data_IF_245660245687
#
_entry.id   IF_245660245687
#
_cell.length_a   1.000
_cell.length_b   1.000
_cell.length_c   1.000
_cell.angle_alpha   90.00
_cell.angle_beta   90.00
_cell.angle_gamma   90.00
#
_symmetry.space_group_name_H-M   'P 1'
#
loop_
_entity.id
_entity.type
_entity.pdbx_description
1 polymer ?
2 water ?
#
# COMPACT_ATOMS: atom_id res chain seq x y z
N UNK A 11 -11.86 -23.21 -4.48
CA UNK A 11 -12.47 -21.86 -4.37
C UNK A 11 -11.65 -20.94 -3.46
N UNK A 12 -12.17 -19.74 -3.19
CA UNK A 12 -11.50 -18.75 -2.33
C UNK A 12 -10.22 -18.16 -2.92
N UNK A 13 -9.26 -17.86 -2.04
CA UNK A 13 -8.05 -17.15 -2.42
C UNK A 13 -7.08 -18.02 -3.23
N UNK A 14 -6.53 -17.43 -4.30
CA UNK A 14 -5.54 -18.12 -5.14
C UNK A 14 -4.26 -18.42 -4.37
N UNK A 15 -3.87 -19.70 -4.35
CA UNK A 15 -2.75 -20.18 -3.54
C UNK A 15 -1.57 -20.59 -4.41
N UNK A 16 -0.39 -20.00 -4.19
CA UNK A 16 0.81 -20.44 -4.90
C UNK A 16 1.92 -20.97 -3.97
N UNK A 17 3.01 -21.46 -4.55
CA UNK A 17 4.06 -22.09 -3.76
C UNK A 17 5.40 -21.57 -4.21
N UNK A 18 6.30 -21.33 -3.28
CA UNK A 18 7.58 -20.76 -3.65
C UNK A 18 8.45 -21.82 -4.35
N UNK A 19 8.10 -23.09 -4.16
CA UNK A 19 8.82 -24.17 -4.83
C UNK A 19 7.84 -25.25 -5.24
N UNK A 20 8.07 -25.82 -6.43
CA UNK A 20 7.15 -26.81 -6.97
C UNK A 20 5.78 -26.22 -7.12
N UNK A 21 4.75 -27.00 -6.78
CA UNK A 21 3.38 -26.55 -6.99
C UNK A 21 2.38 -27.21 -6.05
N UNK A 22 2.85 -27.59 -4.87
CA UNK A 22 1.99 -28.30 -3.93
C UNK A 22 2.67 -28.47 -2.59
N UNK A 23 1.88 -28.70 -1.55
CA UNK A 23 2.42 -28.89 -0.20
C UNK A 23 3.61 -29.84 -0.23
N UNK A 24 3.51 -30.84 -1.10
CA UNK A 24 4.53 -31.88 -1.23
C UNK A 24 5.94 -31.32 -1.47
N UNK A 25 6.04 -30.33 -2.35
CA UNK A 25 7.32 -29.82 -2.81
C UNK A 25 7.99 -28.93 -1.76
N UNK A 26 7.21 -28.54 -0.76
CA UNK A 26 7.65 -27.61 0.27
C UNK A 26 8.60 -28.22 1.31
N UNK A 27 9.63 -27.45 1.71
CA UNK A 27 10.47 -27.82 2.84
C UNK A 27 9.77 -27.69 4.20
N UNK A 28 10.40 -28.26 5.23
CA UNK A 28 9.89 -28.11 6.58
C UNK A 28 10.44 -26.84 7.17
N UNK A 29 9.60 -26.15 7.93
CA UNK A 29 9.96 -24.89 8.54
C UNK A 29 10.88 -25.00 9.75
N UNK A 30 11.82 -24.07 9.83
CA UNK A 30 12.64 -23.91 11.02
C UNK A 30 11.85 -23.08 12.01
N UNK A 31 12.22 -23.16 13.30
CA UNK A 31 11.64 -22.32 14.35
C UNK A 31 11.56 -20.82 13.98
N UNK A 32 10.39 -20.23 14.23
CA UNK A 32 10.15 -18.80 14.01
C UNK A 32 10.30 -18.34 12.55
N UNK A 33 9.95 -19.21 11.61
CA UNK A 33 9.94 -18.89 10.19
C UNK A 33 8.54 -18.54 9.69
N UNK A 34 8.48 -17.68 8.68
CA UNK A 34 7.21 -17.38 8.05
C UNK A 34 6.75 -18.57 7.20
N UNK A 35 5.55 -19.06 7.49
CA UNK A 35 5.02 -20.24 6.82
C UNK A 35 4.19 -19.89 5.57
N UNK A 36 3.58 -18.70 5.58
CA UNK A 36 2.81 -18.21 4.44
C UNK A 36 2.84 -16.67 4.30
N UNK A 37 2.92 -16.20 3.07
CA UNK A 37 2.94 -14.76 2.81
C UNK A 37 1.68 -14.38 2.08
N UNK A 38 0.94 -13.44 2.64
CA UNK A 38 -0.29 -12.98 2.02
C UNK A 38 -0.12 -11.56 1.50
N UNK A 39 -0.26 -11.39 0.20
CA UNK A 39 -0.27 -10.04 -0.37
C UNK A 39 -1.70 -9.59 -0.61
N UNK A 40 -2.04 -8.42 -0.12
CA UNK A 40 -3.40 -7.91 -0.19
C UNK A 40 -3.52 -6.62 -0.99
N UNK A 41 -2.63 -6.44 -1.97
CA UNK A 41 -2.59 -5.17 -2.71
C UNK A 41 -3.72 -5.01 -3.72
N UNK A 42 -3.75 -5.84 -4.74
CA UNK A 42 -4.91 -5.81 -5.63
C UNK A 42 -5.76 -7.03 -5.32
N UNK A 43 -5.55 -8.08 -6.09
CA UNK A 43 -6.17 -9.38 -5.85
C UNK A 43 -5.37 -10.13 -4.80
N UNK A 44 -6.00 -10.42 -3.65
CA UNK A 44 -5.28 -11.06 -2.55
C UNK A 44 -4.75 -12.44 -2.96
N UNK A 45 -3.49 -12.72 -2.68
CA UNK A 45 -2.98 -14.07 -2.85
C UNK A 45 -2.11 -14.51 -1.70
N UNK A 46 -2.08 -15.83 -1.50
CA UNK A 46 -1.32 -16.47 -0.44
C UNK A 46 -0.19 -17.28 -1.04
N UNK A 47 1.06 -16.99 -0.64
CA UNK A 47 2.18 -17.82 -1.07
C UNK A 47 2.77 -18.72 0.03
N UNK A 48 2.58 -20.03 -0.11
CA UNK A 48 3.07 -21.00 0.89
C UNK A 48 4.60 -21.06 0.93
N UNK A 49 5.17 -20.92 2.11
CA UNK A 49 6.62 -20.94 2.24
C UNK A 49 7.11 -22.32 2.66
N UNK A 50 6.43 -22.93 3.62
CA UNK A 50 6.90 -24.17 4.19
C UNK A 50 5.77 -24.87 4.93
N UNK A 51 6.06 -26.07 5.45
CA UNK A 51 5.12 -26.81 6.26
C UNK A 51 5.51 -26.72 7.73
N UNK A 52 4.54 -26.43 8.59
CA UNK A 52 4.83 -26.30 10.02
C UNK A 52 5.30 -27.62 10.64
N UNK A 53 6.35 -27.56 11.47
CA UNK A 53 6.80 -28.77 12.16
C UNK A 53 5.75 -29.18 13.18
N UNK A 54 5.44 -30.46 13.27
CA UNK A 54 4.25 -30.79 14.02
C UNK A 54 4.47 -30.72 15.53
N UNK A 55 3.37 -30.81 16.28
CA UNK A 55 2.07 -31.09 15.67
C UNK A 55 1.24 -29.86 15.38
N UNK A 56 1.80 -28.93 14.61
CA UNK A 56 1.07 -27.73 14.23
C UNK A 56 0.95 -27.60 12.71
N UNK A 57 0.15 -26.63 12.26
CA UNK A 57 -0.19 -26.46 10.85
C UNK A 57 -0.43 -24.97 10.50
N UNK A 58 -0.37 -24.61 9.22
CA UNK A 58 -0.43 -23.20 8.78
C UNK A 58 -1.81 -22.57 8.71
N UNK A 59 -1.98 -21.43 9.39
CA UNK A 59 -3.19 -20.61 9.28
C UNK A 59 -3.33 -20.01 7.88
N UNK A 60 -4.56 -19.70 7.47
CA UNK A 60 -4.82 -19.17 6.13
C UNK A 60 -5.86 -18.04 6.11
N UNK A 61 -6.38 -17.69 7.29
CA UNK A 61 -7.26 -16.54 7.42
C UNK A 61 -6.59 -15.29 6.82
N UNK A 62 -7.40 -14.35 6.35
CA UNK A 62 -6.88 -13.14 5.73
C UNK A 62 -6.79 -12.03 6.76
N UNK A 63 -7.32 -12.29 7.95
CA UNK A 63 -7.31 -11.30 9.03
C UNK A 63 -6.14 -11.49 9.97
N UNK A 64 -6.21 -10.87 11.13
CA UNK A 64 -5.12 -10.92 12.08
C UNK A 64 -5.56 -11.42 13.46
N UNK A 65 -6.81 -11.87 13.50
CA UNK A 65 -7.46 -12.31 14.74
C UNK A 65 -6.94 -13.64 15.28
N UNK A 66 -6.44 -14.50 14.40
CA UNK A 66 -6.02 -15.85 14.80
C UNK A 66 -4.84 -15.88 15.77
N UNK A 67 -4.15 -14.76 15.98
CA UNK A 67 -2.96 -14.73 16.81
C UNK A 67 -1.72 -15.38 16.17
N UNK A 68 -1.76 -15.59 14.86
CA UNK A 68 -0.64 -16.22 14.16
C UNK A 68 -0.09 -15.35 13.05
N UNK A 69 -0.54 -14.10 13.02
CA UNK A 69 -0.27 -13.22 11.90
C UNK A 69 0.52 -11.99 12.31
N UNK A 70 1.50 -11.64 11.49
CA UNK A 70 2.14 -10.32 11.62
C UNK A 70 1.73 -9.47 10.43
N UNK A 71 1.03 -8.38 10.70
CA UNK A 71 0.60 -7.47 9.64
C UNK A 71 1.72 -6.46 9.36
N UNK A 72 2.02 -6.25 8.07
CA UNK A 72 3.12 -5.34 7.69
C UNK A 72 2.83 -4.62 6.37
N UNK A 73 2.34 -3.41 6.51
CA UNK A 73 1.92 -2.61 5.38
C UNK A 73 0.90 -3.33 4.49
N UNK A 74 1.38 -4.00 3.48
CA UNK A 74 0.54 -4.51 2.45
C UNK A 74 0.51 -6.02 2.49
N UNK A 75 1.10 -6.56 3.52
CA UNK A 75 1.37 -7.97 3.61
C UNK A 75 1.03 -8.56 4.96
N UNK A 76 0.72 -9.86 4.99
CA UNK A 76 0.56 -10.60 6.23
C UNK A 76 1.53 -11.74 6.28
N UNK A 77 2.17 -11.96 7.42
CA UNK A 77 3.03 -13.11 7.56
C UNK A 77 2.48 -14.07 8.59
N UNK A 78 2.25 -15.31 8.18
CA UNK A 78 1.67 -16.32 9.05
C UNK A 78 2.76 -17.09 9.74
N UNK A 79 2.65 -17.23 11.06
CA UNK A 79 3.58 -18.04 11.82
C UNK A 79 2.93 -19.37 12.26
N UNK A 80 3.75 -20.37 12.56
CA UNK A 80 3.23 -21.64 13.10
C UNK A 80 2.81 -21.54 14.56
N UNK A 81 3.61 -20.82 15.36
CA UNK A 81 3.32 -20.62 16.79
C UNK A 81 2.68 -19.25 16.97
N UNK A 82 2.01 -19.04 18.11
CA UNK A 82 1.34 -17.76 18.33
C UNK A 82 2.35 -16.62 18.34
N UNK A 83 1.99 -15.49 17.73
CA UNK A 83 2.88 -14.34 17.60
C UNK A 83 3.28 -13.67 18.91
N UNK A 84 2.52 -13.88 19.98
CA UNK A 84 2.85 -13.21 21.24
C UNK A 84 4.04 -13.85 21.97
N UNK A 85 4.34 -15.10 21.62
CA UNK A 85 5.53 -15.77 22.14
C UNK A 85 6.82 -15.08 21.71
N UNK A 86 6.74 -14.22 20.69
CA UNK A 86 7.91 -13.45 20.27
C UNK A 86 7.98 -12.13 21.03
N UNK A 87 9.20 -11.73 21.42
CA UNK A 87 9.43 -10.47 22.11
C UNK A 87 9.10 -9.27 21.23
N UNK A 88 8.76 -8.15 21.86
CA UNK A 88 8.60 -6.90 21.17
C UNK A 88 9.95 -6.23 21.08
N UNK A 89 10.24 -5.60 19.94
CA UNK A 89 11.50 -4.89 19.77
C UNK A 89 11.52 -3.49 20.36
N UNK A 90 12.61 -3.14 21.02
CA UNK A 90 12.72 -1.87 21.70
C UNK A 90 14.13 -1.28 21.63
N UNK A 91 15.08 -2.09 21.16
CA UNK A 91 16.45 -1.59 21.02
C UNK A 91 16.67 -0.97 19.65
N UNK A 92 17.78 -0.25 19.48
CA UNK A 92 18.05 0.35 18.18
C UNK A 92 18.55 -0.65 17.16
N UNK A 93 17.92 -0.64 15.99
CA UNK A 93 18.37 -1.49 14.91
C UNK A 93 18.57 -2.92 15.42
N UNK A 94 17.60 -3.39 16.19
CA UNK A 94 17.40 -4.81 16.36
C UNK A 94 16.63 -5.25 15.12
N UNK A 95 17.03 -6.36 14.51
CA UNK A 95 16.37 -6.82 13.29
C UNK A 95 15.12 -7.63 13.57
N UNK A 96 13.98 -7.10 13.12
CA UNK A 96 12.71 -7.76 13.31
C UNK A 96 12.66 -9.09 12.57
N UNK A 97 13.23 -9.13 11.37
CA UNK A 97 13.42 -10.42 10.69
C UNK A 97 14.46 -10.35 9.60
N UNK A 98 14.96 -11.50 9.20
CA UNK A 98 16.01 -11.57 8.23
C UNK A 98 15.54 -12.49 7.12
N UNK A 99 15.76 -12.09 5.87
CA UNK A 99 15.39 -12.92 4.76
C UNK A 99 16.65 -13.50 4.14
N UNK A 100 16.76 -14.83 4.13
CA UNK A 100 17.94 -15.49 3.62
C UNK A 100 17.69 -16.16 2.27
N UNK A 101 18.60 -15.98 1.34
CA UNK A 101 18.49 -16.61 0.06
C UNK A 101 19.77 -17.37 -0.26
N UNK A 102 19.67 -18.68 -0.42
CA UNK A 102 20.86 -19.50 -0.69
C UNK A 102 21.07 -19.75 -2.18
N UNK A 103 22.35 -19.81 -2.59
CA UNK A 103 22.72 -20.09 -3.96
C UNK A 103 22.09 -21.38 -4.53
N UNK A 104 22.46 -22.52 -3.94
CA UNK A 104 22.05 -23.82 -4.44
C UNK A 104 20.63 -24.25 -4.08
N UNK A 105 19.95 -23.43 -3.28
CA UNK A 105 18.59 -23.74 -2.89
C UNK A 105 17.53 -23.04 -3.74
N UNK A 106 16.53 -23.80 -4.14
CA UNK A 106 15.39 -23.26 -4.85
C UNK A 106 14.45 -22.51 -3.90
N UNK A 107 14.88 -22.34 -2.65
CA UNK A 107 14.01 -21.86 -1.58
C UNK A 107 14.62 -20.73 -0.73
N UNK A 108 13.78 -19.89 -0.15
CA UNK A 108 14.25 -18.84 0.77
C UNK A 108 13.56 -18.92 2.12
N UNK A 109 14.29 -18.59 3.19
CA UNK A 109 13.71 -18.59 4.54
C UNK A 109 13.64 -17.18 5.13
N UNK A 110 12.55 -16.91 5.82
CA UNK A 110 12.37 -15.66 6.53
C UNK A 110 12.16 -15.95 8.01
N UNK A 111 13.18 -15.68 8.83
CA UNK A 111 13.11 -15.95 10.25
C UNK A 111 12.76 -14.67 11.00
N UNK A 112 11.70 -14.74 11.79
CA UNK A 112 11.29 -13.59 12.58
C UNK A 112 11.98 -13.61 13.95
N UNK A 113 12.61 -12.50 14.33
CA UNK A 113 13.27 -12.42 15.62
C UNK A 113 12.45 -11.68 16.67
N UNK A 114 11.70 -10.65 16.27
CA UNK A 114 10.94 -9.87 17.25
C UNK A 114 9.78 -9.19 16.55
N UNK A 115 8.93 -8.51 17.32
CA UNK A 115 7.82 -7.76 16.77
C UNK A 115 8.02 -6.26 16.94
N UNK A 116 7.78 -5.50 15.87
CA UNK A 116 7.74 -4.05 15.93
C UNK A 116 6.56 -3.58 16.81
N UNK A 117 6.75 -2.48 17.56
CA UNK A 117 5.69 -1.88 18.35
C UNK A 117 4.50 -1.39 17.51
N UNK A 118 3.39 -1.06 18.18
CA UNK A 118 2.22 -0.49 17.53
C UNK A 118 2.58 0.56 16.49
N UNK A 119 1.91 0.52 15.34
CA UNK A 119 2.17 1.42 14.22
C UNK A 119 3.65 1.80 13.99
N UNK A 120 4.50 0.79 13.95
CA UNK A 120 5.87 0.95 13.53
C UNK A 120 6.06 0.05 12.33
N UNK A 121 6.57 0.61 11.23
CA UNK A 121 6.65 -0.12 9.98
C UNK A 121 8.06 -0.61 9.70
N UNK A 122 8.16 -1.83 9.15
CA UNK A 122 9.47 -2.39 8.85
C UNK A 122 10.04 -1.77 7.58
N UNK A 123 11.36 -1.75 7.47
CA UNK A 123 11.99 -1.31 6.25
C UNK A 123 13.29 -2.05 6.10
N UNK A 124 13.70 -2.25 4.84
CA UNK A 124 14.92 -2.96 4.53
C UNK A 124 16.10 -2.05 4.90
N UNK A 125 17.01 -2.56 5.72
CA UNK A 125 18.09 -1.73 6.23
C UNK A 125 19.47 -2.22 5.83
N UNK A 126 19.69 -3.53 5.83
CA UNK A 126 21.02 -4.14 5.55
C UNK A 126 20.94 -5.38 4.67
N UNK A 127 22.01 -5.60 3.90
CA UNK A 127 22.24 -6.85 3.19
C UNK A 127 23.63 -7.34 3.58
N UNK A 128 23.80 -8.65 3.79
CA UNK A 128 25.07 -9.21 4.22
C UNK A 128 25.21 -10.67 3.80
N UNK A 129 26.44 -11.11 3.51
CA UNK A 129 26.66 -12.49 3.11
C UNK A 129 26.20 -13.45 4.21
N UNK A 130 25.53 -14.53 3.83
CA UNK A 130 25.07 -15.52 4.80
C UNK A 130 26.21 -15.88 5.74
N UNK A 131 27.37 -16.23 5.19
CA UNK A 131 28.52 -16.52 6.01
C UNK A 131 29.52 -17.54 5.47
N UNK A 132 29.95 -18.43 6.35
CA UNK A 132 31.04 -19.37 6.05
C UNK A 132 30.69 -20.42 5.00
N UNK A 133 29.68 -21.22 5.30
CA UNK A 133 29.39 -22.41 4.53
C UNK A 133 28.52 -22.10 3.31
N UNK A 134 27.72 -21.04 3.41
CA UNK A 134 26.75 -20.75 2.37
C UNK A 134 27.08 -19.51 1.53
N UNK A 135 27.12 -19.70 0.20
CA UNK A 135 27.13 -18.54 -0.69
C UNK A 135 25.71 -18.00 -0.84
N UNK A 136 25.53 -16.71 -0.66
CA UNK A 136 24.22 -16.11 -0.75
C UNK A 136 24.20 -14.85 0.08
N UNK A 137 23.01 -14.29 0.27
CA UNK A 137 22.86 -13.04 1.00
C UNK A 137 21.76 -13.09 2.03
N UNK A 138 21.84 -12.17 2.98
CA UNK A 138 20.89 -12.08 4.06
C UNK A 138 20.35 -10.64 4.18
N UNK A 139 19.04 -10.50 3.98
CA UNK A 139 18.39 -9.19 4.01
C UNK A 139 17.82 -8.88 5.38
N UNK A 140 18.16 -7.69 5.89
CA UNK A 140 17.82 -7.34 7.25
C UNK A 140 16.78 -6.23 7.33
N UNK A 141 15.75 -6.46 8.14
CA UNK A 141 14.70 -5.47 8.31
C UNK A 141 14.61 -4.99 9.73
N UNK A 142 14.30 -3.71 9.90
CA UNK A 142 14.28 -3.13 11.22
C UNK A 142 12.96 -2.41 11.41
N UNK A 143 12.70 -1.94 12.63
CA UNK A 143 11.48 -1.20 12.90
C UNK A 143 11.74 0.30 12.92
N UNK A 144 10.91 1.05 12.21
CA UNK A 144 11.01 2.50 12.19
C UNK A 144 10.88 3.05 13.61
N UNK A 145 11.62 4.14 13.90
CA UNK A 145 11.66 4.75 15.24
C UNK A 145 10.30 5.30 15.62
N UNK A 146 9.89 5.06 16.86
CA UNK A 146 8.62 5.58 17.38
C UNK A 146 8.73 7.07 17.72
N UNK A 147 9.83 7.44 18.38
CA UNK A 147 10.16 8.84 18.65
C UNK A 147 11.38 9.26 17.83
N UNK A 148 11.45 10.54 17.49
CA UNK A 148 12.48 11.02 16.59
C UNK A 148 13.66 11.64 17.34
N UNK A 149 14.86 11.12 17.10
CA UNK A 149 16.05 11.58 17.81
C UNK A 149 17.01 12.32 16.88
N UNK A 150 18.19 12.68 17.42
CA UNK A 150 19.20 13.38 16.64
C UNK A 150 20.03 12.40 15.82
N UNK A 151 20.35 12.76 14.58
CA UNK A 151 21.14 11.90 13.73
C UNK A 151 22.63 12.05 14.04
N UNK A 152 23.37 10.96 13.91
CA UNK A 152 24.85 11.01 13.96
C UNK A 152 25.42 10.89 12.55
N UNK A 153 26.70 11.23 12.41
CA UNK A 153 27.39 11.04 11.14
C UNK A 153 27.11 9.62 10.66
N UNK A 154 26.95 9.46 9.34
CA UNK A 154 26.85 8.14 8.75
C UNK A 154 25.57 7.40 9.14
N UNK A 155 24.71 8.07 9.91
CA UNK A 155 23.38 7.57 10.24
C UNK A 155 22.35 8.21 9.32
N UNK A 156 21.59 7.40 8.59
CA UNK A 156 20.67 7.92 7.59
C UNK A 156 19.48 8.63 8.25
N UNK A 157 19.03 9.73 7.66
CA UNK A 157 17.88 10.46 8.18
C UNK A 157 16.59 10.09 7.46
N UNK A 158 16.73 9.49 6.29
CA UNK A 158 15.59 9.19 5.44
C UNK A 158 15.93 7.94 4.65
N UNK A 159 14.96 7.04 4.50
CA UNK A 159 15.11 5.90 3.59
C UNK A 159 13.95 5.88 2.61
N UNK A 160 14.25 5.81 1.32
CA UNK A 160 13.24 5.75 0.27
C UNK A 160 13.17 4.33 -0.24
N UNK A 161 11.97 3.74 -0.27
CA UNK A 161 11.76 2.41 -0.82
C UNK A 161 10.88 2.55 -2.05
N UNK A 162 11.43 2.27 -3.22
CA UNK A 162 10.70 2.42 -4.48
C UNK A 162 10.28 1.04 -4.96
N UNK A 163 8.98 0.82 -5.09
CA UNK A 163 8.45 -0.42 -5.63
C UNK A 163 7.87 -0.19 -7.03
N UNK A 164 8.25 -1.01 -8.00
CA UNK A 164 7.56 -0.95 -9.29
C UNK A 164 6.29 -1.81 -9.23
N UNK A 165 5.14 -1.18 -8.98
CA UNK A 165 3.88 -1.89 -8.89
C UNK A 165 3.43 -2.45 -10.22
N UNK A 166 3.65 -1.69 -11.29
CA UNK A 166 3.40 -2.18 -12.63
C UNK A 166 4.01 -1.26 -13.68
N UNK A 167 3.72 -1.55 -14.95
CA UNK A 167 4.35 -0.81 -16.03
C UNK A 167 4.34 0.69 -15.75
N UNK A 168 3.22 1.21 -15.28
CA UNK A 168 3.05 2.66 -15.19
C UNK A 168 2.65 3.16 -13.80
N UNK A 169 3.06 2.42 -12.77
CA UNK A 169 2.72 2.76 -11.40
C UNK A 169 3.88 2.43 -10.50
N UNK A 170 4.44 3.46 -9.88
CA UNK A 170 5.49 3.30 -8.89
C UNK A 170 5.01 3.77 -7.52
N UNK A 171 5.44 3.08 -6.49
CA UNK A 171 5.01 3.41 -5.16
C UNK A 171 6.26 3.64 -4.37
N UNK A 172 6.40 4.83 -3.80
CA UNK A 172 7.60 5.18 -3.07
C UNK A 172 7.24 5.38 -1.61
N UNK A 173 7.72 4.49 -0.75
CA UNK A 173 7.55 4.71 0.67
C UNK A 173 8.69 5.56 1.18
N UNK A 174 8.38 6.59 1.94
CA UNK A 174 9.43 7.44 2.49
C UNK A 174 9.39 7.45 4.02
N UNK A 175 10.42 6.85 4.61
CA UNK A 175 10.57 6.79 6.05
C UNK A 175 11.54 7.82 6.58
N UNK A 176 11.05 8.66 7.49
CA UNK A 176 11.88 9.64 8.17
C UNK A 176 12.41 9.03 9.48
N UNK A 177 13.71 8.81 9.55
CA UNK A 177 14.31 8.04 10.64
C UNK A 177 14.76 8.89 11.80
N UNK A 178 15.45 10.00 11.53
CA UNK A 178 15.88 10.88 12.62
C UNK A 178 15.89 12.37 12.30
N UNK A 179 16.16 13.18 13.30
CA UNK A 179 16.13 14.63 13.17
C UNK A 179 17.49 15.19 12.79
N UNK A 180 17.62 15.76 11.60
CA UNK A 180 18.88 16.44 11.23
C UNK A 180 19.19 17.59 12.16
N UNK A 181 20.45 17.68 12.61
CA UNK A 181 20.99 18.73 13.48
C UNK A 181 20.88 20.13 12.89
N UNK A 182 20.89 21.13 13.76
CA UNK A 182 20.79 22.52 13.32
C UNK A 182 21.84 22.81 12.26
N UNK A 183 21.48 23.63 11.29
CA UNK A 183 22.37 23.94 10.18
C UNK A 183 22.38 22.83 9.14
N UNK A 184 21.42 21.92 9.25
CA UNK A 184 21.34 20.82 8.30
C UNK A 184 19.91 20.41 8.00
N UNK A 185 19.73 19.82 6.82
CA UNK A 185 18.40 19.34 6.42
C UNK A 185 18.50 18.05 5.61
N UNK A 186 17.44 17.24 5.70
CA UNK A 186 17.40 15.92 5.08
C UNK A 186 16.80 16.04 3.69
N UNK A 187 17.40 15.38 2.69
CA UNK A 187 16.85 15.40 1.33
C UNK A 187 15.38 14.94 1.29
N UNK A 188 14.62 15.43 0.30
CA UNK A 188 13.18 15.19 0.28
C UNK A 188 12.71 14.16 -0.75
N UNK A 189 13.51 13.94 -1.79
CA UNK A 189 13.18 12.93 -2.80
C UNK A 189 14.44 12.17 -3.16
N UNK A 190 14.30 11.00 -3.75
CA UNK A 190 15.45 10.09 -3.84
C UNK A 190 16.52 10.40 -4.92
N UNK A 191 16.23 11.26 -5.88
CA UNK A 191 17.25 11.61 -6.88
C UNK A 191 18.05 12.84 -6.46
N UNK A 192 17.62 13.49 -5.38
CA UNK A 192 18.30 14.65 -4.85
C UNK A 192 19.71 14.27 -4.42
N UNK A 193 20.59 15.27 -4.29
CA UNK A 193 21.98 15.05 -3.90
C UNK A 193 22.07 14.83 -2.39
N UNK A 194 23.08 14.07 -1.96
CA UNK A 194 23.12 13.60 -0.57
C UNK A 194 22.37 12.28 -0.37
N UNK A 195 22.02 11.63 -1.48
CA UNK A 195 21.37 10.32 -1.43
C UNK A 195 22.11 9.32 -2.29
N UNK A 196 22.37 8.13 -1.73
CA UNK A 196 23.01 7.05 -2.48
C UNK A 196 22.13 5.81 -2.50
N UNK A 197 22.36 4.96 -3.49
CA UNK A 197 21.62 3.72 -3.64
C UNK A 197 22.03 2.69 -2.60
N UNK A 198 21.04 2.14 -1.90
CA UNK A 198 21.29 1.11 -0.91
C UNK A 198 21.11 -0.28 -1.50
N UNK A 199 20.02 -0.94 -1.15
CA UNK A 199 19.85 -2.35 -1.49
C UNK A 199 18.80 -2.54 -2.56
N UNK A 200 19.04 -3.46 -3.49
CA UNK A 200 18.17 -3.65 -4.63
C UNK A 200 17.49 -5.04 -4.65
N UNK A 201 16.74 -5.36 -3.60
CA UNK A 201 16.03 -6.62 -3.52
C UNK A 201 15.05 -6.81 -4.69
N UNK A 202 15.53 -7.45 -5.75
CA UNK A 202 14.75 -7.64 -6.99
C UNK A 202 13.52 -8.56 -6.88
N UNK A 203 13.53 -9.50 -5.93
CA UNK A 203 12.40 -10.40 -5.77
C UNK A 203 11.08 -9.62 -5.63
N UNK A 204 11.04 -8.64 -4.73
CA UNK A 204 9.83 -7.86 -4.49
C UNK A 204 9.75 -6.63 -5.38
N UNK A 205 10.68 -6.54 -6.33
CA UNK A 205 10.75 -5.41 -7.23
C UNK A 205 10.95 -4.10 -6.46
N UNK A 206 11.79 -4.14 -5.44
CA UNK A 206 12.11 -2.95 -4.67
C UNK A 206 13.57 -2.49 -4.79
N UNK A 207 13.76 -1.19 -4.60
CA UNK A 207 15.05 -0.54 -4.67
C UNK A 207 15.14 0.52 -3.58
N UNK A 208 16.14 0.42 -2.71
CA UNK A 208 16.24 1.35 -1.57
C UNK A 208 17.29 2.45 -1.77
N UNK A 209 17.02 3.61 -1.19
CA UNK A 209 17.93 4.73 -1.27
C UNK A 209 18.04 5.31 0.12
N UNK A 210 19.24 5.63 0.58
CA UNK A 210 19.38 6.32 1.86
C UNK A 210 19.80 7.79 1.72
N UNK A 211 19.20 8.65 2.53
CA UNK A 211 19.46 10.06 2.45
C UNK A 211 20.14 10.46 3.73
N UNK A 212 21.08 11.37 3.63
CA UNK A 212 21.84 11.77 4.77
C UNK A 212 21.77 13.25 5.00
N UNK A 213 22.04 13.70 6.22
CA UNK A 213 21.89 15.11 6.54
C UNK A 213 22.84 16.00 5.72
N UNK A 214 22.28 17.05 5.12
CA UNK A 214 23.05 17.87 4.20
C UNK A 214 23.19 19.31 4.71
N UNK A 215 24.34 19.92 4.40
CA UNK A 215 24.60 21.32 4.74
C UNK A 215 23.53 22.28 4.20
N UNK A 216 22.96 23.07 5.10
CA UNK A 216 21.86 23.98 4.80
C UNK A 216 22.15 24.99 3.69
N UNK A 217 21.16 25.24 2.84
CA UNK A 217 21.25 26.31 1.82
C UNK A 217 22.41 26.08 0.83
N UNK B 13 -12.71 -9.13 13.78
CA UNK B 13 -12.43 -8.03 12.80
C UNK B 13 -12.96 -6.71 13.30
N UNK B 14 -12.16 -5.66 13.18
CA UNK B 14 -12.52 -4.35 13.69
C UNK B 14 -13.65 -3.71 12.87
N UNK B 15 -14.70 -3.29 13.56
CA UNK B 15 -15.90 -2.76 12.90
C UNK B 15 -16.19 -1.31 13.27
N UNK B 16 -16.12 -0.42 12.29
CA UNK B 16 -16.43 0.98 12.52
C UNK B 16 -17.67 1.38 11.73
N UNK B 17 -18.32 2.46 12.15
CA UNK B 17 -19.47 3.01 11.44
C UNK B 17 -19.15 4.43 11.17
N UNK B 18 -19.60 4.98 10.04
CA UNK B 18 -19.24 6.35 9.73
C UNK B 18 -20.13 7.35 10.45
N UNK B 19 -21.19 6.86 11.10
CA UNK B 19 -22.05 7.67 11.96
C UNK B 19 -22.53 6.82 13.12
N UNK B 20 -22.77 7.45 14.27
CA UNK B 20 -23.21 6.69 15.45
C UNK B 20 -22.20 5.64 15.85
N UNK B 21 -22.68 4.46 16.24
CA UNK B 21 -21.80 3.43 16.77
C UNK B 21 -22.40 2.04 16.57
N UNK B 22 -23.48 1.99 15.80
CA UNK B 22 -24.21 0.74 15.59
C UNK B 22 -24.89 0.75 14.23
N UNK B 23 -25.50 -0.38 13.86
CA UNK B 23 -26.16 -0.50 12.55
C UNK B 23 -27.38 0.38 12.47
N UNK B 24 -27.88 0.79 13.64
CA UNK B 24 -29.11 1.58 13.72
C UNK B 24 -28.94 3.00 13.21
N UNK B 25 -27.77 3.59 13.42
CA UNK B 25 -27.53 4.97 13.05
C UNK B 25 -27.37 5.17 11.54
N UNK B 26 -27.02 4.09 10.84
CA UNK B 26 -26.77 4.14 9.39
C UNK B 26 -28.03 4.46 8.57
N UNK B 27 -27.87 5.27 7.52
CA UNK B 27 -28.93 5.48 6.54
C UNK B 27 -28.98 4.31 5.55
N UNK B 28 -29.89 4.39 4.60
CA UNK B 28 -30.03 3.35 3.58
C UNK B 28 -29.31 3.75 2.31
N UNK B 29 -28.72 2.77 1.63
CA UNK B 29 -27.97 3.02 0.42
C UNK B 29 -28.89 3.31 -0.75
N UNK B 30 -28.44 4.25 -1.59
CA UNK B 30 -29.08 4.52 -2.87
C UNK B 30 -28.49 3.54 -3.87
N UNK B 31 -29.14 3.37 -5.05
CA UNK B 31 -28.61 2.45 -6.06
C UNK B 31 -27.10 2.59 -6.26
N UNK B 32 -26.39 1.46 -6.30
CA UNK B 32 -24.95 1.41 -6.63
C UNK B 32 -24.04 2.19 -5.66
N UNK B 33 -24.43 2.24 -4.39
CA UNK B 33 -23.57 2.85 -3.39
C UNK B 33 -22.69 1.83 -2.68
N UNK B 34 -21.55 2.30 -2.21
CA UNK B 34 -20.65 1.50 -1.41
C UNK B 34 -21.23 1.36 -0.02
N UNK B 35 -21.52 0.12 0.40
CA UNK B 35 -22.11 -0.08 1.72
C UNK B 35 -21.07 -0.29 2.83
N UNK B 36 -19.90 -0.80 2.45
CA UNK B 36 -18.81 -0.99 3.44
C UNK B 36 -17.45 -0.79 2.80
N UNK B 37 -16.58 -0.08 3.52
CA UNK B 37 -15.23 0.14 3.06
C UNK B 37 -14.26 -0.60 3.99
N UNK B 38 -13.43 -1.46 3.40
CA UNK B 38 -12.48 -2.25 4.15
C UNK B 38 -11.05 -1.85 3.81
N UNK B 39 -10.29 -1.49 4.83
CA UNK B 39 -8.88 -1.18 4.65
C UNK B 39 -8.05 -2.34 5.17
N UNK B 40 -7.08 -2.77 4.37
CA UNK B 40 -6.24 -3.90 4.72
C UNK B 40 -4.76 -3.49 4.84
N UNK B 41 -4.50 -2.25 5.18
CA UNK B 41 -3.14 -1.83 5.39
C UNK B 41 -2.97 -1.92 6.88
N UNK B 42 -1.86 -2.43 7.33
CA UNK B 42 -1.68 -2.63 8.77
C UNK B 42 -2.80 -3.44 9.42
N UNK B 43 -3.52 -2.90 10.40
CA UNK B 43 -4.55 -3.71 11.03
C UNK B 43 -5.86 -3.55 10.28
N UNK B 44 -6.38 -4.65 9.71
CA UNK B 44 -7.57 -4.61 8.88
C UNK B 44 -8.76 -4.01 9.63
N UNK B 45 -9.42 -3.04 9.01
CA UNK B 45 -10.66 -2.55 9.57
C UNK B 45 -11.76 -2.42 8.51
N UNK B 46 -12.99 -2.48 9.00
CA UNK B 46 -14.15 -2.40 8.16
C UNK B 46 -14.99 -1.25 8.63
N UNK B 47 -15.23 -0.27 7.75
CA UNK B 47 -16.13 0.81 8.10
C UNK B 47 -17.49 0.70 7.41
N UNK B 48 -18.53 0.50 8.21
CA UNK B 48 -19.87 0.40 7.67
C UNK B 48 -20.31 1.77 7.16
N UNK B 49 -20.77 1.80 5.91
CA UNK B 49 -21.19 3.05 5.29
C UNK B 49 -22.71 3.23 5.36
N UNK B 50 -23.45 2.20 4.95
CA UNK B 50 -24.91 2.29 4.87
C UNK B 50 -25.58 0.91 4.77
N UNK B 51 -26.88 0.86 5.07
CA UNK B 51 -27.64 -0.41 5.06
C UNK B 51 -28.27 -0.69 3.71
N UNK B 52 -28.03 -1.90 3.20
CA UNK B 52 -28.51 -2.24 1.87
C UNK B 52 -30.04 -2.21 1.78
N UNK B 53 -30.57 -1.69 0.66
CA UNK B 53 -32.01 -1.69 0.43
C UNK B 53 -32.51 -3.13 0.23
N UNK B 54 -33.21 -3.67 1.22
CA UNK B 54 -33.54 -5.09 1.17
C UNK B 54 -34.24 -5.47 -0.13
N UNK B 55 -34.44 -6.78 -0.31
CA UNK B 55 -34.06 -7.77 0.70
C UNK B 55 -32.61 -8.23 0.63
N UNK B 56 -31.70 -7.37 1.06
CA UNK B 56 -30.28 -7.68 0.99
C UNK B 56 -29.52 -7.19 2.23
N UNK B 57 -28.38 -7.81 2.49
CA UNK B 57 -27.51 -7.43 3.60
C UNK B 57 -26.11 -7.13 3.07
N UNK B 58 -25.41 -6.17 3.68
CA UNK B 58 -24.08 -5.75 3.23
C UNK B 58 -23.00 -6.78 3.56
N UNK B 59 -22.40 -7.36 2.51
CA UNK B 59 -21.32 -8.36 2.58
C UNK B 59 -20.16 -7.93 3.48
N UNK B 60 -19.49 -8.91 4.11
CA UNK B 60 -18.43 -8.61 5.10
C UNK B 60 -17.13 -9.40 4.94
N UNK B 61 -17.09 -10.32 3.98
CA UNK B 61 -15.87 -11.09 3.73
C UNK B 61 -14.71 -10.17 3.37
N UNK B 62 -13.52 -10.54 3.84
CA UNK B 62 -12.33 -9.77 3.57
C UNK B 62 -11.78 -10.06 2.19
N UNK B 63 -12.36 -11.06 1.53
CA UNK B 63 -11.88 -11.50 0.23
C UNK B 63 -12.69 -10.86 -0.89
N UNK B 64 -12.44 -11.29 -2.12
CA UNK B 64 -13.06 -10.68 -3.30
C UNK B 64 -13.81 -11.74 -4.12
N UNK B 65 -14.23 -12.81 -3.45
CA UNK B 65 -14.84 -13.96 -4.11
C UNK B 65 -16.37 -13.94 -4.08
N UNK B 66 -16.94 -13.13 -3.18
CA UNK B 66 -18.39 -13.06 -3.01
C UNK B 66 -19.10 -12.39 -4.18
N UNK B 67 -18.33 -11.90 -5.15
CA UNK B 67 -18.89 -11.15 -6.27
C UNK B 67 -19.39 -9.72 -5.99
N UNK B 68 -19.32 -9.28 -4.74
CA UNK B 68 -19.84 -7.95 -4.38
C UNK B 68 -18.72 -6.93 -4.11
N UNK B 69 -17.49 -7.33 -4.41
CA UNK B 69 -16.33 -6.53 -4.03
C UNK B 69 -15.56 -5.88 -5.18
N UNK B 70 -15.18 -4.63 -4.98
CA UNK B 70 -14.20 -3.99 -5.84
C UNK B 70 -12.94 -3.76 -5.03
N UNK B 71 -11.83 -4.32 -5.51
CA UNK B 71 -10.57 -4.19 -4.81
C UNK B 71 -9.78 -3.07 -5.44
N UNK B 72 -9.28 -2.16 -4.63
CA UNK B 72 -8.48 -1.06 -5.16
C UNK B 72 -7.34 -0.70 -4.23
N UNK B 73 -6.13 -1.01 -4.67
CA UNK B 73 -4.95 -0.78 -3.87
C UNK B 73 -5.13 -1.32 -2.45
N UNK B 74 -5.10 -0.42 -1.48
CA UNK B 74 -5.14 -0.84 -0.10
C UNK B 74 -6.56 -1.19 0.38
N UNK B 75 -7.56 -1.00 -0.46
CA UNK B 75 -8.93 -1.01 0.02
C UNK B 75 -9.88 -1.94 -0.73
N UNK B 76 -10.90 -2.41 -0.02
CA UNK B 76 -12.00 -3.13 -0.64
C UNK B 76 -13.29 -2.34 -0.51
N UNK B 77 -14.04 -2.26 -1.59
CA UNK B 77 -15.36 -1.66 -1.58
C UNK B 77 -16.47 -2.71 -1.77
N UNK B 78 -17.42 -2.69 -0.86
CA UNK B 78 -18.51 -3.66 -0.86
C UNK B 78 -19.80 -3.06 -1.39
N UNK B 79 -20.47 -3.81 -2.27
CA UNK B 79 -21.72 -3.36 -2.87
C UNK B 79 -22.87 -4.31 -2.55
N UNK B 80 -24.09 -3.81 -2.62
CA UNK B 80 -25.28 -4.61 -2.30
C UNK B 80 -25.55 -5.62 -3.41
N UNK B 81 -25.41 -5.18 -4.65
CA UNK B 81 -25.64 -6.05 -5.81
C UNK B 81 -24.32 -6.43 -6.43
N UNK B 82 -24.27 -7.57 -7.13
CA UNK B 82 -23.01 -8.02 -7.72
C UNK B 82 -22.39 -6.98 -8.66
N UNK B 83 -21.07 -6.97 -8.72
CA UNK B 83 -20.32 -5.96 -9.49
C UNK B 83 -20.39 -6.11 -11.00
N UNK B 84 -20.69 -7.31 -11.47
CA UNK B 84 -20.77 -7.54 -12.92
C UNK B 84 -21.93 -6.75 -13.53
N UNK B 85 -22.91 -6.42 -12.71
CA UNK B 85 -24.06 -5.64 -13.16
C UNK B 85 -23.63 -4.23 -13.56
N UNK B 86 -22.36 -3.91 -13.32
CA UNK B 86 -21.84 -2.59 -13.67
C UNK B 86 -20.95 -2.67 -14.90
N UNK B 87 -21.17 -1.77 -15.87
CA UNK B 87 -20.36 -1.75 -17.07
C UNK B 87 -18.89 -1.60 -16.74
N UNK B 88 -18.03 -2.00 -17.67
CA UNK B 88 -16.61 -1.78 -17.52
C UNK B 88 -16.27 -0.52 -18.28
N UNK B 89 -15.57 0.40 -17.61
CA UNK B 89 -15.23 1.68 -18.24
C UNK B 89 -14.25 1.53 -19.39
N UNK B 90 -14.57 2.19 -20.49
CA UNK B 90 -13.68 2.18 -21.66
C UNK B 90 -13.16 3.56 -22.01
N UNK B 91 -14.05 4.55 -22.05
CA UNK B 91 -13.63 5.91 -22.37
C UNK B 91 -12.67 6.39 -21.31
N UNK B 92 -11.66 7.15 -21.72
CA UNK B 92 -10.68 7.64 -20.75
C UNK B 92 -11.21 8.82 -19.95
N UNK B 93 -11.11 8.70 -18.63
CA UNK B 93 -11.65 9.68 -17.72
C UNK B 93 -13.18 9.67 -17.71
N UNK B 94 -13.75 8.48 -17.91
CA UNK B 94 -15.07 8.18 -17.41
C UNK B 94 -14.88 8.00 -15.91
N UNK B 95 -15.74 8.61 -15.10
CA UNK B 95 -15.56 8.56 -13.66
C UNK B 95 -16.00 7.25 -13.04
N UNK B 96 -15.05 6.49 -12.53
CA UNK B 96 -15.38 5.20 -11.96
C UNK B 96 -16.28 5.33 -10.73
N UNK B 97 -16.00 6.32 -9.87
CA UNK B 97 -16.94 6.65 -8.81
C UNK B 97 -16.79 8.06 -8.29
N UNK B 98 -17.81 8.53 -7.58
CA UNK B 98 -17.80 9.87 -7.04
C UNK B 98 -18.04 9.87 -5.54
N UNK B 99 -17.16 10.51 -4.80
CA UNK B 99 -17.38 10.64 -3.37
C UNK B 99 -17.96 12.03 -3.08
N UNK B 100 -19.17 12.05 -2.54
CA UNK B 100 -19.82 13.29 -2.16
C UNK B 100 -19.87 13.45 -0.65
N UNK B 101 -19.52 14.65 -0.17
CA UNK B 101 -19.54 14.95 1.26
C UNK B 101 -20.27 16.25 1.53
N UNK B 102 -21.35 16.16 2.30
CA UNK B 102 -22.24 17.32 2.52
C UNK B 102 -21.91 18.08 3.79
N UNK B 103 -22.39 19.31 3.87
CA UNK B 103 -22.11 20.19 4.99
C UNK B 103 -22.96 19.84 6.22
N UNK B 104 -24.27 19.80 6.02
CA UNK B 104 -25.20 19.54 7.13
C UNK B 104 -25.23 18.06 7.55
N UNK B 105 -24.88 17.18 6.62
CA UNK B 105 -25.02 15.74 6.84
C UNK B 105 -23.86 15.13 7.63
N UNK B 106 -24.21 14.23 8.54
CA UNK B 106 -23.23 13.54 9.36
C UNK B 106 -22.53 12.39 8.63
N UNK B 107 -22.73 12.31 7.30
CA UNK B 107 -22.28 11.15 6.51
C UNK B 107 -21.88 11.48 5.06
N UNK B 108 -21.12 10.57 4.43
CA UNK B 108 -20.75 10.72 3.02
C UNK B 108 -21.21 9.54 2.17
N UNK B 109 -21.29 9.75 0.86
CA UNK B 109 -21.75 8.72 -0.06
C UNK B 109 -20.80 8.54 -1.23
N UNK B 110 -20.46 7.29 -1.51
CA UNK B 110 -19.64 6.93 -2.66
C UNK B 110 -20.49 6.13 -3.65
N UNK B 111 -20.75 6.72 -4.81
CA UNK B 111 -21.51 6.02 -5.84
C UNK B 111 -20.57 5.46 -6.91
N UNK B 112 -20.74 4.17 -7.22
CA UNK B 112 -19.88 3.52 -8.20
C UNK B 112 -20.52 3.54 -9.57
N UNK B 113 -19.79 4.02 -10.57
CA UNK B 113 -20.37 4.18 -11.90
C UNK B 113 -19.91 3.13 -12.91
N UNK B 114 -18.77 2.53 -12.66
CA UNK B 114 -18.22 1.55 -13.59
C UNK B 114 -16.99 0.90 -12.97
N UNK B 115 -16.48 -0.14 -13.62
CA UNK B 115 -15.33 -0.88 -13.12
C UNK B 115 -14.08 -0.65 -13.98
N UNK B 116 -12.94 -0.47 -13.33
CA UNK B 116 -11.68 -0.36 -14.06
C UNK B 116 -11.29 -1.75 -14.57
N UNK B 117 -10.59 -1.80 -15.72
CA UNK B 117 -10.09 -3.08 -16.19
C UNK B 117 -9.02 -3.62 -15.27
N UNK B 118 -8.77 -4.93 -15.35
CA UNK B 118 -7.87 -5.62 -14.42
C UNK B 118 -6.54 -4.89 -14.15
N UNK B 119 -6.06 -5.06 -12.93
CA UNK B 119 -4.81 -4.44 -12.44
C UNK B 119 -4.72 -2.90 -12.52
N UNK B 120 -5.48 -2.29 -13.43
CA UNK B 120 -5.50 -0.84 -13.50
C UNK B 120 -5.98 -0.24 -12.18
N UNK B 121 -5.37 0.86 -11.75
CA UNK B 121 -5.71 1.44 -10.45
C UNK B 121 -6.33 2.84 -10.58
N UNK B 122 -7.11 3.22 -9.58
CA UNK B 122 -7.83 4.48 -9.62
C UNK B 122 -7.03 5.63 -9.03
N UNK B 123 -7.36 6.85 -9.42
CA UNK B 123 -6.76 8.02 -8.81
C UNK B 123 -7.74 9.16 -8.81
N UNK B 124 -7.57 10.09 -7.87
CA UNK B 124 -8.40 11.27 -7.79
C UNK B 124 -8.01 12.22 -8.91
N UNK B 125 -9.00 12.77 -9.59
CA UNK B 125 -8.75 13.54 -10.79
C UNK B 125 -9.33 14.94 -10.69
N UNK B 126 -10.57 15.05 -10.24
CA UNK B 126 -11.24 16.34 -10.15
C UNK B 126 -12.07 16.52 -8.89
N UNK B 127 -12.37 17.78 -8.60
CA UNK B 127 -13.25 18.14 -7.48
C UNK B 127 -14.20 19.25 -7.90
N UNK B 128 -15.46 18.90 -8.11
CA UNK B 128 -16.47 19.83 -8.60
C UNK B 128 -17.58 20.01 -7.56
N UNK B 129 -18.21 21.19 -7.55
CA UNK B 129 -19.24 21.49 -6.56
C UNK B 129 -20.49 20.62 -6.70
N UNK B 130 -21.12 20.31 -5.57
CA UNK B 130 -22.37 19.57 -5.56
C UNK B 130 -23.49 20.54 -5.95
N UNK B 131 -23.22 21.84 -5.76
CA UNK B 131 -24.10 22.91 -6.22
C UNK B 131 -25.44 23.04 -5.50
N UNK B 132 -26.15 24.14 -5.79
CA UNK B 132 -27.53 24.33 -5.35
C UNK B 132 -27.73 24.71 -3.89
N UNK B 133 -28.55 23.91 -3.21
CA UNK B 133 -29.03 24.21 -1.85
C UNK B 133 -28.23 23.51 -0.75
N UNK B 134 -27.45 22.50 -1.14
CA UNK B 134 -26.58 21.84 -0.17
C UNK B 134 -25.11 22.09 -0.50
N UNK B 135 -24.34 22.57 0.51
CA UNK B 135 -22.93 22.87 0.36
C UNK B 135 -22.07 21.63 0.54
N UNK B 136 -21.00 21.54 -0.24
CA UNK B 136 -20.06 20.46 -0.14
C UNK B 136 -19.44 20.20 -1.49
N UNK B 137 -18.62 19.17 -1.58
CA UNK B 137 -17.98 18.84 -2.84
C UNK B 137 -18.22 17.41 -3.30
N UNK B 138 -17.79 17.13 -4.51
CA UNK B 138 -17.89 15.82 -5.11
C UNK B 138 -16.53 15.50 -5.69
N UNK B 139 -15.91 14.43 -5.20
CA UNK B 139 -14.57 14.03 -5.59
C UNK B 139 -14.64 12.99 -6.68
N UNK B 140 -13.88 13.18 -7.75
CA UNK B 140 -13.98 12.31 -8.91
C UNK B 140 -12.75 11.46 -9.09
N UNK B 141 -12.98 10.16 -9.30
CA UNK B 141 -11.88 9.22 -9.48
C UNK B 141 -11.96 8.58 -10.84
N UNK B 142 -10.80 8.32 -11.44
CA UNK B 142 -10.73 7.76 -12.80
C UNK B 142 -9.77 6.58 -12.82
N UNK B 143 -9.77 5.81 -13.92
CA UNK B 143 -8.90 4.63 -14.00
C UNK B 143 -7.56 4.95 -14.65
N UNK B 144 -6.49 4.34 -14.13
CA UNK B 144 -5.15 4.54 -14.64
C UNK B 144 -4.98 3.84 -15.99
N UNK B 145 -4.21 4.45 -16.90
CA UNK B 145 -4.03 3.92 -18.24
C UNK B 145 -3.27 2.61 -18.24
N UNK B 146 -3.70 1.66 -19.07
CA UNK B 146 -2.98 0.41 -19.25
C UNK B 146 -2.15 0.43 -20.54
N UNK B 147 -2.33 1.48 -21.33
CA UNK B 147 -1.59 1.66 -22.58
C UNK B 147 -1.03 3.09 -22.66
N UNK B 148 0.15 3.24 -23.26
CA UNK B 148 0.78 4.55 -23.35
C UNK B 148 0.41 5.31 -24.63
N UNK B 149 -0.34 6.40 -24.47
CA UNK B 149 -0.68 7.25 -25.60
C UNK B 149 0.30 8.41 -25.67
N UNK B 150 0.28 9.16 -26.78
CA UNK B 150 1.09 10.38 -26.87
C UNK B 150 0.34 11.52 -26.18
N UNK B 151 1.02 12.25 -25.29
CA UNK B 151 0.36 13.32 -24.54
C UNK B 151 -0.08 14.45 -25.47
N UNK B 152 -1.35 14.82 -25.35
CA UNK B 152 -1.88 15.97 -26.07
C UNK B 152 -1.51 17.20 -25.27
N UNK B 153 -1.05 18.24 -25.96
CA UNK B 153 -0.62 19.47 -25.30
C UNK B 153 -1.61 19.87 -24.21
N UNK B 154 -1.10 20.27 -23.04
CA UNK B 154 -1.93 20.74 -21.96
C UNK B 154 -2.38 19.66 -20.97
N UNK B 155 -2.34 18.39 -21.39
CA UNK B 155 -2.79 17.35 -20.47
C UNK B 155 -1.63 16.83 -19.60
N UNK B 156 -1.93 16.58 -18.33
CA UNK B 156 -0.88 16.14 -17.43
C UNK B 156 -0.31 14.79 -17.83
N UNK B 157 1.01 14.62 -17.69
CA UNK B 157 1.65 13.37 -18.05
C UNK B 157 1.90 12.49 -16.83
N UNK B 158 2.09 13.12 -15.67
CA UNK B 158 2.37 12.39 -14.45
C UNK B 158 1.46 12.85 -13.33
N UNK B 159 0.95 11.90 -12.56
CA UNK B 159 0.16 12.21 -11.36
C UNK B 159 0.83 11.70 -10.08
N UNK B 160 0.93 12.57 -9.08
CA UNK B 160 1.55 12.24 -7.80
C UNK B 160 0.48 12.27 -6.72
N UNK B 161 0.37 11.18 -5.96
CA UNK B 161 -0.56 11.13 -4.84
C UNK B 161 0.21 10.90 -3.54
N UNK B 162 0.31 11.94 -2.73
CA UNK B 162 1.00 11.86 -1.47
C UNK B 162 0.04 11.55 -0.33
N UNK B 163 0.20 10.39 0.27
CA UNK B 163 -0.66 9.97 1.37
C UNK B 163 0.15 9.94 2.67
N UNK B 164 -0.26 10.69 3.68
CA UNK B 164 0.43 10.61 4.99
C UNK B 164 -0.04 9.41 5.84
N UNK B 165 0.77 8.35 5.88
CA UNK B 165 0.44 7.16 6.68
C UNK B 165 0.46 7.47 8.17
N UNK B 166 1.65 7.77 8.70
CA UNK B 166 1.78 8.15 10.11
C UNK B 166 2.80 9.28 10.28
N UNK B 167 3.07 9.64 11.52
CA UNK B 167 3.85 10.86 11.78
C UNK B 167 5.16 10.88 10.99
N UNK B 168 5.73 9.70 10.77
CA UNK B 168 7.05 9.65 10.13
C UNK B 168 7.10 8.81 8.87
N UNK B 169 5.96 8.67 8.20
CA UNK B 169 5.86 7.83 7.02
C UNK B 169 4.91 8.43 5.99
N UNK B 170 5.44 8.73 4.80
CA UNK B 170 4.64 9.17 3.66
C UNK B 170 4.66 8.10 2.58
N UNK B 171 3.65 8.10 1.73
CA UNK B 171 3.62 7.19 0.61
C UNK B 171 3.23 7.96 -0.65
N UNK B 172 4.09 7.93 -1.64
CA UNK B 172 3.89 8.67 -2.88
C UNK B 172 3.52 7.70 -3.99
N UNK B 173 2.31 7.77 -4.49
CA UNK B 173 1.99 7.01 -5.68
C UNK B 173 2.16 7.85 -6.93
N UNK B 174 2.99 7.39 -7.85
CA UNK B 174 3.15 8.15 -9.07
C UNK B 174 2.62 7.40 -10.29
N UNK B 175 1.56 7.95 -10.89
CA UNK B 175 0.98 7.40 -12.11
C UNK B 175 1.53 8.02 -13.39
N UNK B 176 1.87 7.18 -14.35
CA UNK B 176 2.23 7.68 -15.68
C UNK B 176 1.02 7.63 -16.59
N UNK B 177 0.55 8.82 -16.97
CA UNK B 177 -0.70 8.94 -17.70
C UNK B 177 -0.54 8.87 -19.22
N UNK B 178 0.60 9.36 -19.73
CA UNK B 178 0.84 9.36 -21.17
C UNK B 178 2.30 9.71 -21.53
N UNK B 179 2.63 9.63 -22.82
CA UNK B 179 4.00 9.83 -23.31
C UNK B 179 4.21 11.24 -23.88
N UNK B 180 5.15 11.99 -23.32
CA UNK B 180 5.45 13.34 -23.78
C UNK B 180 5.98 13.33 -25.21
N UNK B 181 5.63 14.34 -26.01
CA UNK B 181 6.15 14.49 -27.38
C UNK B 181 7.67 14.56 -27.36
N UNK B 182 8.31 14.19 -28.47
CA UNK B 182 9.78 14.16 -28.50
C UNK B 182 10.33 15.57 -28.37
N UNK B 183 11.44 15.70 -27.64
CA UNK B 183 11.98 17.01 -27.29
C UNK B 183 11.40 17.54 -25.99
N UNK B 184 10.75 16.64 -25.24
CA UNK B 184 10.23 16.99 -23.93
C UNK B 184 10.30 15.80 -22.97
N UNK B 185 10.38 16.10 -21.68
CA UNK B 185 10.38 15.05 -20.69
C UNK B 185 9.43 15.37 -19.54
N UNK B 186 8.75 14.35 -19.04
CA UNK B 186 7.84 14.48 -17.91
C UNK B 186 8.63 14.52 -16.61
N UNK B 187 8.23 15.37 -15.65
CA UNK B 187 8.90 15.44 -14.34
C UNK B 187 8.87 14.13 -13.53
N UNK B 188 9.91 13.94 -12.71
CA UNK B 188 10.10 12.70 -11.96
C UNK B 188 9.60 12.73 -10.50
N UNK B 189 9.68 13.89 -9.85
CA UNK B 189 9.22 14.05 -8.46
C UNK B 189 8.33 15.28 -8.28
N UNK B 190 7.56 15.31 -7.19
CA UNK B 190 6.48 16.28 -7.05
C UNK B 190 6.85 17.73 -6.71
N UNK B 191 8.06 17.96 -6.22
CA UNK B 191 8.48 19.33 -5.90
C UNK B 191 9.19 19.99 -7.07
N UNK B 192 9.54 19.20 -8.07
CA UNK B 192 10.20 19.73 -9.25
C UNK B 192 9.33 20.80 -9.89
N UNK B 193 9.95 21.85 -10.44
CA UNK B 193 9.18 22.88 -11.14
C UNK B 193 8.55 22.28 -12.40
N UNK B 194 7.31 22.67 -12.70
CA UNK B 194 6.52 22.02 -13.75
C UNK B 194 5.40 21.16 -13.19
N UNK B 195 5.21 21.22 -11.88
CA UNK B 195 4.15 20.50 -11.20
C UNK B 195 3.40 21.44 -10.27
N UNK B 196 2.07 21.34 -10.24
CA UNK B 196 1.27 22.13 -9.30
C UNK B 196 0.40 21.26 -8.40
N UNK B 197 -0.06 21.86 -7.32
CA UNK B 197 -0.94 21.19 -6.39
C UNK B 197 -2.25 20.91 -7.11
N UNK B 198 -2.69 19.65 -7.01
CA UNK B 198 -3.92 19.23 -7.64
C UNK B 198 -5.07 19.35 -6.66
N UNK B 199 -5.60 18.21 -6.22
CA UNK B 199 -6.73 18.23 -5.32
C UNK B 199 -6.31 17.72 -3.98
N UNK B 200 -6.98 18.22 -2.95
CA UNK B 200 -6.72 17.76 -1.60
C UNK B 200 -7.94 16.99 -1.12
N UNK B 201 -7.67 15.92 -0.39
CA UNK B 201 -8.71 15.19 0.26
C UNK B 201 -8.22 14.96 1.68
N UNK B 202 -8.60 15.86 2.58
CA UNK B 202 -8.16 15.79 3.98
C UNK B 202 -8.66 14.56 4.72
N UNK B 203 -9.92 14.19 4.48
CA UNK B 203 -10.48 13.04 5.17
C UNK B 203 -9.57 11.83 5.02
N UNK B 204 -9.04 11.61 3.82
CA UNK B 204 -8.21 10.44 3.53
C UNK B 204 -6.71 10.74 3.48
N UNK B 205 -6.32 11.89 4.03
CA UNK B 205 -4.91 12.31 4.09
C UNK B 205 -4.14 12.37 2.76
N UNK B 206 -4.82 12.66 1.66
CA UNK B 206 -4.16 12.74 0.35
C UNK B 206 -4.10 14.13 -0.26
N UNK B 207 -3.01 14.34 -1.00
CA UNK B 207 -2.74 15.56 -1.73
C UNK B 207 -2.15 15.15 -3.08
N UNK B 208 -2.81 15.51 -4.17
CA UNK B 208 -2.34 15.12 -5.50
C UNK B 208 -1.61 16.27 -6.19
N UNK B 209 -0.70 15.94 -7.09
CA UNK B 209 0.06 16.94 -7.82
C UNK B 209 0.09 16.50 -9.26
N UNK B 210 -0.07 17.42 -10.20
CA UNK B 210 -0.02 16.99 -11.60
C UNK B 210 1.20 17.52 -12.31
N UNK B 211 1.84 16.65 -13.09
CA UNK B 211 3.02 17.02 -13.85
C UNK B 211 2.67 17.20 -15.30
N UNK B 212 3.30 18.16 -15.95
CA UNK B 212 3.10 18.39 -17.36
C UNK B 212 4.39 18.33 -18.14
N UNK B 213 4.27 18.10 -19.44
CA UNK B 213 5.46 18.00 -20.29
C UNK B 213 6.31 19.27 -20.28
N UNK B 214 7.62 19.10 -20.09
CA UNK B 214 8.50 20.24 -19.95
C UNK B 214 9.54 20.29 -21.07
N UNK B 215 10.17 21.45 -21.21
CA UNK B 215 11.24 21.63 -22.20
C UNK B 215 12.43 20.73 -21.87
N UNK B 216 12.82 19.88 -22.82
CA UNK B 216 13.91 18.93 -22.60
C UNK B 216 15.28 19.57 -22.41
N UNK B 217 16.13 18.90 -21.63
CA UNK B 217 17.50 19.37 -21.38
C UNK B 217 17.53 20.88 -21.14
#
# INVERSE_FOLDING_TARGET
RSIIGGKHGDRDVRILYQVGDSEEDLPVCAPNAVCSKIDLYETPWIERQCRCPDGRTCPSSLGVEDGHTIADKTRHYKMCQPVHKLPVCKHFRDYTWTLTTAAELNVTEQIVHCRCPRNSVTYLTKREPIGNDSPGYRYLFACSPLTRLRCQRKQPCKLFTVRKRQEFLDEVNINSLCQCPKGHRCPSHHTQSGVIAGESFLEDNIQTYSGYCMANDHHHHHH
RSIIGGKHGDRDVRILYQVGDSEEDLPVCAPNAVCSKIDLYETPWIERQCRCPDGRTCPSSLGVEDGHTIADKTRHYKMCQPVHKLPVCKHFRDYTWTLTTAAELNVTEQIVHCRCPRNSVTYLTKREPIGNDSPGYRYLFACSPLTRLRCQRKQPCKLFTVRKRQEFLDEVNINSLCQCPKGHRCPSHHTQSGVIAGESFLEDNIQTYSGYCMANDHHHHHH
#
